data_IF_803577503649
#
_entry.id   IF_803577503649
#
_cell.length_a   1.000
_cell.length_b   1.000
_cell.length_c   1.000
_cell.angle_alpha   90.00
_cell.angle_beta   90.00
_cell.angle_gamma   90.00
#
_symmetry.space_group_name_H-M   'P 1'
#
loop_
_entity.id
_entity.type
_entity.pdbx_description
1 polymer ?
#
# COMPACT_ATOMS: atom_id res chain seq x y z
N UNK A 1 -0.50 -15.57 0.17
CA UNK A 1 -0.84 -14.23 -0.03
C UNK A 1 0.62 -13.46 -0.28
N UNK A 2 0.73 -12.97 -1.61
CA UNK A 2 1.71 -11.82 -1.57
C UNK A 2 1.21 -10.80 -1.61
N UNK A 3 1.95 -9.27 -1.43
CA UNK A 3 1.23 -8.02 -0.94
C UNK A 3 0.87 -7.55 -2.48
N UNK A 4 0.78 -8.24 -3.58
CA UNK A 4 0.59 -8.46 -5.21
C UNK A 4 -1.16 -8.29 -4.89
N UNK A 5 -1.70 -9.27 -4.60
CA UNK A 5 -3.30 -9.26 -4.54
C UNK A 5 -3.79 -8.13 -3.75
N UNK A 6 -3.56 -7.28 -3.24
CA UNK A 6 -4.45 -5.81 -2.37
C UNK A 6 -3.60 -4.80 -3.65
N UNK A 7 -2.90 -4.99 -4.79
CA UNK A 7 -3.05 -4.00 -5.34
C UNK A 7 -4.65 -3.64 -6.18
N UNK A 8 -4.84 -4.76 -7.42
CA UNK A 8 -6.19 -4.73 -7.79
C UNK A 8 -7.38 -3.76 -6.77
N UNK A 9 -7.50 -4.92 -5.18
CA UNK A 9 -8.29 -4.60 -4.59
C UNK A 9 -8.40 -3.13 -4.08
N UNK A 10 -7.16 -2.51 -3.52
CA UNK A 10 -7.15 -0.79 -3.25
C UNK A 10 -7.65 0.00 -4.29
N UNK A 11 -7.37 -0.43 -5.63
CA UNK A 11 -7.58 0.05 -7.03
C UNK A 11 -8.81 1.05 -6.72
N UNK A 12 -9.99 -0.20 -6.56
CA UNK A 12 -11.51 0.82 -6.47
C UNK A 12 -12.04 1.60 -5.38
N UNK A 13 -11.04 1.50 -4.10
CA UNK A 13 -11.16 2.15 -3.01
C UNK A 13 -10.11 3.48 -3.19
N UNK A 14 -9.00 3.61 -3.70
CA UNK A 14 -8.56 4.73 -4.37
C UNK A 14 -9.12 5.57 -5.38
N UNK A 15 -10.22 4.69 -6.26
CA UNK A 15 -10.73 5.49 -7.63
C UNK A 15 -11.86 6.14 -6.89
N UNK A 16 -12.88 5.51 -6.08
CA UNK A 16 -13.92 6.11 -4.82
C UNK A 16 -13.47 7.37 -4.07
N UNK A 17 -12.26 7.32 -3.51
CA UNK A 17 -11.89 8.63 -2.97
C UNK A 17 -11.47 9.43 -3.95
N UNK A 18 -10.81 9.62 -5.04
CA UNK A 18 -10.52 10.42 -5.84
C UNK A 18 -11.91 10.92 -6.48
N UNK A 19 -12.54 9.51 -6.99
CA UNK A 19 -14.30 10.39 -7.34
C UNK A 19 -15.11 11.02 -6.34
N UNK A 20 -14.78 11.00 -5.29
CA UNK A 20 -15.43 12.05 -4.25
C UNK A 20 -14.81 13.49 -4.27
N UNK A 21 -13.52 13.57 -4.66
CA UNK A 21 -13.15 14.69 -4.55
C UNK A 21 -13.37 15.45 -6.25
N UNK A 22 -13.52 14.95 -7.29
CA UNK A 22 -13.80 14.85 -8.36
C UNK A 22 -15.71 15.75 -8.62
N UNK A 23 -16.56 14.70 -7.52
CA UNK A 23 -17.93 14.96 -7.74
C UNK A 23 -18.00 15.90 -7.10
N UNK A 24 -16.84 16.38 -5.80
CA UNK A 24 -17.19 17.71 -4.99
C UNK A 24 -16.97 18.65 -5.99
N UNK A 25 -16.20 18.78 -7.01
CA UNK A 25 -15.77 20.24 -7.35
C UNK A 25 -16.44 20.19 -8.75
N UNK A 26 -17.28 19.25 -8.91
CA UNK A 26 -18.71 19.53 -10.24
C UNK A 26 -19.63 19.92 -9.56
N UNK A 27 -20.25 19.87 -8.51
CA UNK A 27 -21.04 20.00 -7.35
C UNK A 27 -22.04 21.46 -7.97
N UNK A 28 -21.54 21.78 -8.00
CA UNK A 28 -21.73 23.71 -8.83
C UNK A 28 -22.51 23.81 -9.97
N UNK A 29 -21.44 23.18 -10.99
CA UNK A 29 -21.41 23.10 -12.58
C UNK A 29 -22.41 22.25 -13.09
N UNK A 30 -22.51 20.98 -12.57
CA UNK A 30 -22.75 20.16 -13.43
C UNK A 30 -23.40 18.85 -12.35
N UNK A 31 -24.43 19.52 -11.60
CA UNK A 31 -24.71 18.16 -10.65
C UNK A 31 -25.72 17.00 -10.86
N UNK A 32 -25.65 16.82 -12.21
CA UNK A 32 -26.34 15.80 -12.63
C UNK A 32 -25.26 14.56 -13.19
N UNK A 33 -23.66 15.03 -13.61
CA UNK A 33 -22.58 14.44 -13.82
C UNK A 33 -22.36 14.05 -12.07
N UNK A 34 -21.80 15.10 -11.21
CA UNK A 34 -21.18 14.36 -9.75
C UNK A 34 -22.50 13.62 -9.19
N UNK A 35 -23.11 13.35 -9.60
CA UNK A 35 -24.05 12.44 -8.46
C UNK A 35 -24.10 11.22 -9.07
N UNK A 36 -23.46 10.90 -10.72
CA UNK A 36 -23.14 10.22 -11.42
C UNK A 36 -21.90 9.39 -10.78
N UNK A 37 -20.57 10.46 -10.57
CA UNK A 37 -20.09 9.95 -9.75
C UNK A 37 -19.83 9.72 -8.72
N UNK A 38 -20.27 10.15 -8.04
CA UNK A 38 -20.76 10.19 -6.53
C UNK A 38 -21.52 8.24 -6.13
N UNK A 39 -22.65 8.00 -7.12
CA UNK A 39 -22.81 6.88 -6.89
C UNK A 39 -21.87 5.87 -7.60
N UNK A 40 -21.45 5.98 -8.04
CA UNK A 40 -19.93 5.10 -9.20
C UNK A 40 -19.16 5.42 -7.74
N UNK A 41 -18.81 6.64 -7.10
CA UNK A 41 -17.69 6.11 -6.05
C UNK A 41 -18.24 5.18 -4.42
N UNK A 42 -19.65 5.43 -4.74
CA UNK A 42 -19.77 4.46 -3.60
C UNK A 42 -19.90 2.86 -3.54
N UNK A 43 -20.66 2.82 -5.15
CA UNK A 43 -20.48 1.67 -5.07
C UNK A 43 -19.08 0.84 -5.87
N UNK A 44 -17.91 1.79 -6.01
CA UNK A 44 -16.19 1.60 -5.72
C UNK A 44 -15.75 0.88 -4.95
N UNK A 45 -16.53 2.41 -3.55
CA UNK A 45 -16.08 1.94 -2.06
C UNK A 45 -16.10 0.66 -1.80
N UNK A 46 -17.80 0.48 -2.29
CA UNK A 46 -18.57 -0.94 -1.23
C UNK A 46 -17.89 -2.36 -1.83
N UNK A 47 -17.10 -2.11 -3.11
CA UNK A 47 -16.86 -3.08 -3.36
C UNK A 47 -15.35 -3.83 -3.23
N UNK A 48 -14.56 -2.37 -2.94
CA UNK A 48 -13.17 -2.55 -2.80
C UNK A 48 -12.87 -2.83 -1.12
N UNK A 49 -13.49 -1.85 -0.14
CA UNK A 49 -13.68 -1.85 1.52
C UNK A 49 -13.96 -3.24 1.84
N UNK A 50 -15.01 -4.19 1.69
CA UNK A 50 -15.48 -5.24 2.15
C UNK A 50 -14.27 -6.22 1.51
N UNK A 51 -14.06 -6.58 0.41
CA UNK A 51 -12.90 -7.47 0.15
C UNK A 51 -11.44 -7.46 0.60
N UNK A 52 -11.26 -6.07 0.83
CA UNK A 52 -10.15 -5.41 1.28
C UNK A 52 -10.18 -6.26 2.85
N UNK A 53 -11.18 -6.13 3.58
CA UNK A 53 -11.39 -6.91 4.76
C UNK A 53 -11.36 -7.88 5.19
N UNK A 54 -11.78 -9.07 3.62
CA UNK A 54 -12.04 -10.26 3.81
C UNK A 54 -9.95 -10.92 4.08
N UNK A 55 -9.29 -10.16 2.91
CA UNK A 55 -7.73 -10.18 2.87
C UNK A 55 -7.58 -9.69 4.12
N UNK A 56 -7.19 -9.25 5.11
CA UNK A 56 -6.90 -8.14 6.09
C UNK A 56 -7.21 -9.62 7.25
N UNK A 57 -8.41 -10.14 6.80
CA UNK A 57 -8.82 -11.21 7.96
C UNK A 57 -7.48 -12.72 7.54
N UNK A 58 -7.54 -13.05 6.28
CA UNK A 58 -6.60 -13.75 5.95
C UNK A 58 -5.39 -13.64 6.25
N UNK A 59 -5.01 -11.80 6.03
CA UNK A 59 -3.20 -11.55 6.53
C UNK A 59 -2.77 -11.63 8.24
N UNK A 60 -4.26 -11.45 8.44
CA UNK A 60 -4.01 -11.49 10.38
C UNK A 60 -3.79 -13.05 10.17
N UNK A 61 -4.90 -14.02 9.84
CA UNK A 61 -4.64 -15.41 9.83
C UNK A 61 -2.90 -16.16 10.00
N UNK A 62 -3.01 -15.64 8.50
CA UNK A 62 -1.31 -16.11 8.25
C UNK A 62 0.19 -15.55 9.44
N UNK A 63 -0.07 -14.23 10.00
CA UNK A 63 0.89 -13.38 11.16
C UNK A 63 0.92 -14.36 12.11
N UNK A 64 -0.41 -14.73 12.70
CA UNK A 64 -0.73 -15.64 13.61
C UNK A 64 -0.32 -16.88 13.87
N UNK A 65 -0.49 -17.65 12.39
CA UNK A 65 -0.12 -18.92 12.32
C UNK A 65 1.40 -19.06 11.68
N UNK A 66 1.90 -18.65 11.19
CA UNK A 66 3.21 -18.36 10.73
C UNK A 66 4.45 -17.89 11.07
N UNK A 67 5.72 -17.82 11.00
CA UNK A 67 6.80 -17.12 11.51
C UNK A 67 6.19 -15.38 10.59
N UNK A 68 6.94 -14.61 11.69
CA UNK A 68 7.08 -12.88 10.69
C UNK A 68 7.93 -13.23 9.62
N UNK A 69 7.40 -12.61 8.61
CA UNK A 69 8.05 -13.13 6.97
C UNK A 69 9.44 -12.48 7.24
N UNK A 70 10.01 -12.68 6.24
CA UNK A 70 11.47 -12.28 6.19
C UNK A 70 12.02 -10.85 6.00
N UNK A 71 12.95 -10.58 5.94
CA UNK A 71 13.50 -8.99 5.91
C UNK A 71 13.00 -8.10 4.79
N UNK A 72 13.21 -9.14 3.75
CA UNK A 72 12.00 -8.33 2.02
C UNK A 72 10.72 -8.05 1.81
N UNK A 73 9.99 -8.64 3.33
CA UNK A 73 8.50 -8.16 3.39
C UNK A 73 8.44 -7.69 4.66
N UNK A 74 9.20 -6.81 5.29
CA UNK A 74 8.86 -5.48 6.01
C UNK A 74 7.81 -4.94 5.56
N UNK A 75 7.86 -4.14 4.49
CA UNK A 75 6.48 -3.27 4.11
C UNK A 75 5.53 -3.86 3.50
N UNK A 76 5.49 -5.41 3.64
CA UNK A 76 4.07 -5.73 3.94
C UNK A 76 3.13 -5.41 4.94
N UNK A 77 3.75 -5.04 6.39
CA UNK A 77 3.49 -4.97 7.29
C UNK A 77 2.29 -3.87 7.35
N UNK A 78 2.65 -2.33 6.27
CA UNK A 78 1.72 -1.55 6.07
C UNK A 78 0.96 -1.67 5.00
N UNK A 79 0.78 -2.77 4.63
CA UNK A 79 -0.27 -2.59 3.36
C UNK A 79 -1.90 -2.82 4.24
N UNK A 80 -2.40 -3.10 5.42
CA UNK A 80 -2.96 -3.14 5.74
C UNK A 80 -3.46 -1.40 6.28
N UNK A 81 -2.35 -0.63 6.25
CA UNK A 81 -3.21 1.25 6.35
C UNK A 81 -3.46 1.18 4.89
N UNK A 82 -3.15 0.72 3.98
CA UNK A 82 -3.75 1.23 2.56
C UNK A 82 -5.08 1.35 2.18
N UNK A 83 -5.81 0.53 2.33
CA UNK A 83 -7.18 0.57 2.38
C UNK A 83 -7.84 0.58 3.55
N UNK A 84 -7.60 0.68 4.79
CA UNK A 84 -8.33 1.46 5.88
C UNK A 84 -7.97 3.04 5.72
N UNK A 85 -6.66 3.19 5.27
CA UNK A 85 -6.55 4.79 5.40
C UNK A 85 -7.95 5.20 4.02
N UNK A 86 -7.47 4.59 3.01
CA UNK A 86 -7.55 5.54 1.65
C UNK A 86 -9.29 4.94 1.94
N UNK A 87 -9.90 3.90 2.49
CA UNK A 87 -11.39 3.78 2.88
C UNK A 87 -11.67 4.80 3.82
N UNK A 88 -10.98 5.00 4.67
CA UNK A 88 -12.04 5.82 6.03
C UNK A 88 -11.91 7.34 5.15
N UNK A 89 -10.88 8.13 4.44
CA UNK A 89 -10.50 9.11 4.04
C UNK A 89 -11.78 9.26 2.76
N UNK A 90 -11.98 8.46 1.73
CA UNK A 90 -13.08 8.16 1.02
C UNK A 90 -14.57 8.23 0.92
N UNK A 91 -14.81 7.64 2.71
CA UNK A 91 -16.13 7.53 2.77
C UNK A 91 -16.76 8.89 3.23
N UNK A 92 -15.60 9.48 3.76
CA UNK A 92 -15.93 10.66 5.10
C UNK A 92 -16.23 12.06 3.73
N UNK A 93 -15.04 11.99 2.47
CA UNK A 93 -15.20 13.00 1.15
C UNK A 93 -16.65 12.72 0.86
N UNK A 94 -17.29 10.86 0.59
CA UNK A 94 -18.11 10.50 0.16
C UNK A 94 -19.57 11.75 0.77
N UNK A 95 -19.48 11.36 2.27
CA UNK A 95 -20.63 11.91 3.06
C UNK A 95 -20.69 13.40 2.65
N UNK A 96 -19.36 13.65 2.82
CA UNK A 96 -19.56 15.71 2.37
C UNK A 96 -19.96 16.06 1.56
N UNK A 97 -19.30 15.23 0.34
CA UNK A 97 -20.20 15.87 -0.97
C UNK A 97 -21.73 15.40 -1.08
N UNK A 98 -21.93 14.04 -0.47
CA UNK A 98 -23.57 13.82 -0.48
C UNK A 98 -24.54 14.89 0.40
N UNK A 99 -23.90 15.43 1.25
CA UNK A 99 -24.25 15.95 2.12
C UNK A 99 -24.92 17.62 1.13
N UNK A 100 -24.22 17.90 0.48
CA UNK A 100 -24.01 19.18 -0.47
C UNK A 100 -25.19 18.46 -1.87
N UNK A 101 -24.79 17.67 -2.20
CA UNK A 101 -25.56 17.18 -3.73
C UNK A 101 -26.71 16.65 -3.30
N UNK A 102 -27.27 15.86 -2.66
CA UNK A 102 -28.57 15.08 -2.55
C UNK A 102 -29.94 16.13 -2.16
N UNK A 103 -29.60 17.37 -1.48
CA UNK A 103 -30.70 18.34 -1.82
C UNK A 103 -30.47 19.04 -2.95
N UNK A 104 -29.35 19.20 -3.55
CA UNK A 104 -29.73 19.99 -5.12
C UNK A 104 -30.50 19.36 -6.28
N UNK A 105 -29.62 17.27 -6.26
CA UNK A 105 -30.60 16.55 -6.83
C UNK A 105 -31.92 16.25 -7.26
N UNK A 106 -32.83 17.12 -5.58
CA UNK A 106 -33.92 16.22 -4.87
C UNK A 106 -33.67 14.22 -4.96
N UNK A 107 -32.57 14.00 -4.58
CA UNK A 107 -32.05 12.29 -4.77
C UNK A 107 -32.63 11.97 -3.61
N UNK A 108 -33.27 10.63 -3.77
CA UNK A 108 -34.09 9.90 -2.47
C UNK A 108 -35.34 11.15 -2.01
N UNK A 109 -36.51 11.32 -3.17
CA UNK A 109 -38.00 11.52 -2.89
C UNK A 109 -38.63 11.18 -1.86
N UNK A 110 -38.59 10.14 -1.05
CA UNK A 110 -39.00 9.29 -0.13
C UNK A 110 -38.39 9.50 1.26
N UNK A 111 -37.58 10.24 1.15
CA UNK A 111 -37.13 11.39 2.58
C UNK A 111 -37.88 12.80 2.37
N UNK A 112 -38.43 13.58 2.80
CA UNK A 112 -38.38 15.23 3.43
C UNK A 112 -37.09 15.72 3.19
N UNK A 113 -36.74 16.74 2.68
CA UNK A 113 -35.82 17.47 3.15
C UNK A 113 -34.65 17.17 3.14
N UNK A 114 -33.52 17.61 3.30
CA UNK A 114 -31.88 17.60 3.33
C UNK A 114 -31.09 16.23 4.20
N UNK A 115 -32.36 15.97 4.88
CA UNK A 115 -32.00 14.93 5.43
C UNK A 115 -30.80 13.52 5.38
N UNK A 116 -31.25 13.27 4.09
CA UNK A 116 -30.49 11.73 3.88
C UNK A 116 -28.89 12.48 3.33
N UNK A 117 -28.69 13.53 2.72
CA UNK A 117 -27.24 13.71 3.01
C UNK A 117 -26.60 13.56 4.51
N UNK A 118 -27.20 14.43 5.34
CA UNK A 118 -26.15 14.24 6.36
C UNK A 118 -26.34 13.12 6.95
N UNK A 119 -27.37 12.40 6.92
CA UNK A 119 -27.26 11.01 7.40
C UNK A 119 -26.07 10.36 6.69
N UNK A 120 -25.53 10.40 5.76
CA UNK A 120 -24.34 9.83 5.23
C UNK A 120 -23.35 10.22 5.48
N UNK A 121 -23.18 12.22 6.16
CA UNK A 121 -22.34 12.23 5.86
C UNK A 121 -21.57 12.03 7.22
N UNK A 122 -22.67 11.87 8.74
CA UNK A 122 -22.45 11.26 9.83
C UNK A 122 -22.28 9.65 9.59
N UNK A 123 -22.75 9.24 9.02
CA UNK A 123 -22.46 7.65 8.85
C UNK A 123 -20.85 7.35 7.86
N UNK A 124 -20.35 8.65 7.32
CA UNK A 124 -19.99 8.18 6.81
C UNK A 124 -18.41 8.44 7.73
N UNK A 125 -18.25 9.64 8.65
CA UNK A 125 -17.47 10.32 9.66
C UNK A 125 -17.57 9.04 10.65
N UNK A 126 -18.88 8.43 11.20
CA UNK A 126 -18.77 7.48 12.05
C UNK A 126 -17.63 6.31 11.74
N UNK A 127 -17.89 5.54 10.38
CA UNK A 127 -17.32 4.36 9.47
C UNK A 127 -15.82 4.62 9.35
N UNK A 128 -15.51 6.09 8.97
CA UNK A 128 -13.73 6.45 8.72
C UNK A 128 -12.85 6.49 10.54
N UNK A 129 -14.22 6.56 11.37
CA UNK A 129 -13.44 6.94 12.71
C UNK A 129 -13.11 5.51 13.28
N UNK A 130 -14.25 4.56 12.72
CA UNK A 130 -13.39 2.96 13.25
C UNK A 130 -12.66 2.31 12.25
N UNK A 131 -12.48 2.60 11.19
CA UNK A 131 -11.58 2.04 10.11
C UNK A 131 -10.17 3.11 10.51
N UNK A 132 -10.17 4.17 10.70
CA UNK A 132 -8.65 4.82 11.42
C UNK A 132 -8.20 4.22 12.90
N UNK A 133 -9.06 4.11 13.65
CA UNK A 133 -9.20 3.32 14.55
C UNK A 133 -8.26 2.29 14.54
N UNK A 134 -9.13 1.36 13.70
CA UNK A 134 -8.19 -0.02 13.59
C UNK A 134 -6.50 -0.05 12.76
N UNK A 135 -7.08 0.55 11.54
CA UNK A 135 -5.46 0.97 11.39
C UNK A 135 -4.35 1.70 12.41
N UNK A 136 -4.43 2.07 13.55
CA UNK A 136 -3.93 2.42 14.52
C UNK A 136 -3.49 0.83 15.01
N UNK A 137 -3.72 -0.11 14.94
CA UNK A 137 -3.16 -1.16 15.96
C UNK A 137 -2.55 -1.84 14.82
N UNK A 138 -2.56 -1.47 13.28
CA UNK A 138 -1.79 -2.02 12.29
C UNK A 138 -0.19 -1.05 12.48
N UNK A 139 -0.35 0.05 12.59
CA UNK A 139 0.31 0.97 12.19
C UNK A 139 1.67 1.07 13.75
N UNK A 140 1.07 0.33 14.84
CA UNK A 140 1.97 0.00 15.75
C UNK A 140 2.48 -1.33 15.58
N UNK A 141 1.76 -2.38 14.87
CA UNK A 141 2.97 -3.24 14.51
C UNK A 141 3.67 -3.33 13.46
N UNK A 142 3.62 -2.01 12.65
CA UNK A 142 4.43 -1.72 11.99
C UNK A 142 5.66 -1.02 11.86
N UNK A 143 5.62 0.40 12.92
CA UNK A 143 6.95 0.57 13.51
C UNK A 143 7.27 -0.33 14.61
N UNK A 144 6.56 -1.65 15.04
CA UNK A 144 7.82 -2.25 16.15
C UNK A 144 8.13 -3.15 15.24
N UNK A 145 7.61 -3.84 13.89
CA UNK A 145 8.88 -4.66 13.48
C UNK A 145 9.63 -3.42 12.35
N UNK A 146 9.49 -2.66 12.13
CA UNK A 146 10.78 -1.73 11.58
C UNK A 146 11.61 -1.41 12.55
N UNK A 147 11.25 -1.12 14.01
CA UNK A 147 12.28 -1.15 14.91
C UNK A 147 13.30 -2.20 15.36
N UNK A 148 12.72 -3.43 15.45
CA UNK A 148 13.20 -4.94 15.29
C UNK A 148 14.29 -5.63 14.40
N UNK A 149 14.44 -4.66 13.17
CA UNK A 149 15.09 -5.43 12.00
C UNK A 149 15.64 -4.49 11.08
N UNK A 150 16.75 -4.99 10.76
CA UNK A 150 17.54 -3.73 9.95
C UNK A 150 17.67 -4.62 8.33
N UNK A 151 17.23 -3.73 7.25
CA UNK A 151 17.15 -4.45 5.79
C UNK A 151 17.82 -3.45 5.10
N UNK A 152 18.25 -3.87 3.74
CA UNK A 152 18.80 -2.75 2.71
C UNK A 152 17.74 -2.31 2.13
N UNK A 153 17.91 -0.99 1.29
CA UNK A 153 17.03 -0.36 0.53
C UNK A 153 16.87 -0.94 -0.35
N UNK A 154 15.44 -1.35 -0.83
CA UNK A 154 15.01 -1.78 -2.12
C UNK A 154 13.60 -0.84 -2.60
N UNK A 155 13.45 -1.63 -3.68
CA UNK A 155 12.11 -0.91 -4.40
C UNK A 155 10.80 -0.78 -3.41
N UNK A 156 10.95 -2.04 -2.53
CA UNK A 156 9.60 -2.38 -2.27
C UNK A 156 9.46 -1.19 -1.16
N UNK A 157 10.50 -0.10 -0.65
CA UNK A 157 10.25 1.37 0.23
C UNK A 157 9.24 2.21 0.03
N UNK A 158 8.56 2.03 -1.50
CA UNK A 158 7.47 2.81 -1.51
C UNK A 158 6.33 2.29 -1.51
N UNK A 159 6.08 0.85 -0.87
CA UNK A 159 5.06 0.51 -0.36
C UNK A 159 5.26 1.06 1.39
N UNK A 160 6.01 1.77 1.73
CA UNK A 160 5.83 2.55 3.42
C UNK A 160 4.86 4.04 2.81
N UNK A 161 5.09 4.27 1.61
CA UNK A 161 4.91 6.10 1.15
C UNK A 161 3.64 6.12 1.27
N UNK A 162 2.82 4.87 0.01
CA UNK A 162 1.36 4.69 -0.26
C UNK A 162 0.34 4.70 1.00
N UNK A 163 0.31 3.83 1.83
CA UNK A 163 0.22 2.80 3.04
C UNK A 163 0.02 4.31 3.89
N UNK A 164 1.04 4.87 4.08
CA UNK A 164 1.21 5.83 5.21
C UNK A 164 0.50 7.06 4.69
N UNK A 165 0.30 7.88 3.69
CA UNK A 165 0.35 8.97 3.28
C UNK A 165 -1.53 9.09 3.13
N UNK A 166 -2.39 8.06 2.83
CA UNK A 166 -3.42 7.83 2.77
C UNK A 166 -3.97 7.50 4.35
N UNK A 167 -3.45 7.71 5.35
CA UNK A 167 -3.30 6.85 6.32
C UNK A 167 -3.62 8.86 6.86
N UNK A 168 -2.45 9.48 6.19
CA UNK A 168 -2.39 10.66 7.21
C UNK A 168 -3.56 11.86 6.18
N UNK A 169 -3.83 11.55 4.84
CA UNK A 169 -5.10 11.88 4.63
C UNK A 169 -6.24 11.69 5.76
N UNK A 170 -6.48 10.63 5.71
CA UNK A 170 -7.50 10.25 6.43
C UNK A 170 -7.76 11.24 8.12
N UNK A 171 -6.20 10.97 8.58
CA UNK A 171 -6.01 12.31 9.68
C UNK A 171 -6.60 13.50 9.91
N UNK A 172 -5.94 13.80 8.36
CA UNK A 172 -5.92 15.13 7.89
C UNK A 172 -7.40 15.67 8.18
N UNK A 173 -8.16 14.72 7.43
CA UNK A 173 -10.06 15.10 7.15
C UNK A 173 -10.74 14.77 8.07
N UNK A 174 -10.05 13.92 9.35
CA UNK A 174 -10.86 13.61 10.44
C UNK A 174 -9.97 14.96 11.33
N UNK A 175 -9.05 16.08 10.95
CA UNK A 175 -8.87 17.28 11.88
C UNK A 175 -9.90 18.36 11.50
N UNK A 176 -10.21 18.34 9.95
CA UNK A 176 -11.27 19.38 9.78
C UNK A 176 -12.61 18.95 10.37
N UNK A 177 -13.07 17.51 10.82
CA UNK A 177 -14.16 17.13 10.82
C UNK A 177 -14.66 16.96 12.85
N UNK A 178 -13.40 17.46 13.35
CA UNK A 178 -13.11 17.34 14.46
C UNK A 178 -12.19 18.47 14.78
N UNK A 179 -12.24 20.00 15.18
CA UNK A 179 -11.42 20.71 15.14
C UNK A 179 -10.59 20.96 15.88
N UNK A 180 -10.08 19.81 16.81
CA UNK A 180 -8.72 19.59 18.12
C UNK A 180 -7.67 19.81 17.31
N UNK A 181 -6.63 20.65 18.37
CA UNK A 181 -5.24 20.97 18.41
C UNK A 181 -4.66 19.75 18.49
N UNK A 182 -5.21 18.73 19.09
CA UNK A 182 -3.89 17.32 18.81
C UNK A 182 -4.06 17.13 17.18
N UNK A 183 -5.46 16.35 16.73
CA UNK A 183 -5.39 15.98 14.87
C UNK A 183 -4.71 16.73 14.26
N UNK A 184 -4.72 18.25 14.62
CA UNK A 184 -3.63 19.03 13.55
C UNK A 184 -2.30 19.06 13.93
N UNK A 185 -2.23 18.61 15.06
CA UNK A 185 -0.18 18.50 15.05
C UNK A 185 -0.50 17.31 14.73
N UNK A 186 -1.22 16.22 15.05
CA UNK A 186 -1.23 14.71 14.70
C UNK A 186 -0.78 14.77 13.09
N UNK A 187 -1.61 15.29 12.46
CA UNK A 187 -1.35 15.52 10.99
C UNK A 187 -0.14 15.99 10.54
N UNK A 188 0.01 17.19 11.23
CA UNK A 188 1.81 17.68 10.77
C UNK A 188 2.74 16.88 11.02
N UNK A 189 2.68 16.02 12.11
CA UNK A 189 3.67 15.41 12.88
C UNK A 189 3.77 14.32 11.72
N UNK A 190 2.58 13.70 11.07
CA UNK A 190 2.30 12.32 10.19
C UNK A 190 2.99 12.73 8.75
N UNK A 191 2.79 14.03 8.38
CA UNK A 191 2.85 14.75 6.75
C UNK A 191 4.56 14.81 6.93
N UNK A 192 5.00 15.06 7.82
CA UNK A 192 6.92 15.62 7.81
C UNK A 192 7.12 14.05 7.77
N UNK A 193 7.08 13.30 8.42
CA UNK A 193 7.76 11.97 8.42
C UNK A 193 7.06 10.90 6.75
N UNK A 194 6.13 11.50 6.44
CA UNK A 194 6.01 11.05 5.23
C UNK A 194 6.78 11.49 3.97
N UNK A 195 6.50 13.10 4.33
CA UNK A 195 7.33 13.72 3.17
C UNK A 195 8.59 13.41 3.27
N UNK A 196 9.91 13.36 4.45
CA UNK A 196 11.00 12.72 4.68
C UNK A 196 10.97 11.51 4.28
N UNK A 197 10.63 10.72 3.88
CA UNK A 197 10.26 9.09 3.72
C UNK A 197 10.20 9.27 2.16
N UNK A 198 9.07 10.18 1.46
CA UNK A 198 9.32 9.97 0.04
C UNK A 198 10.64 11.21 -0.32
N UNK A 199 11.27 11.60 -0.06
CA UNK A 199 12.09 12.30 -0.58
C UNK A 199 13.20 11.53 -0.24
N UNK A 200 13.66 10.64 0.79
CA UNK A 200 14.74 9.48 0.91
C UNK A 200 13.95 8.67 -0.16
N UNK A 201 13.18 7.91 -0.29
CA UNK A 201 12.84 7.11 -1.43
C UNK A 201 13.17 7.59 -3.11
N UNK A 202 12.82 8.41 -2.92
CA UNK A 202 12.73 9.05 -4.24
C UNK A 202 14.53 9.58 -4.70
N UNK A 203 15.63 10.14 -3.81
CA UNK A 203 16.92 9.98 -3.87
C UNK A 203 17.55 8.62 -4.43
N UNK A 204 17.00 8.11 -3.24
CA UNK A 204 17.41 6.55 -3.50
C UNK A 204 17.40 5.61 -4.78
N UNK A 205 15.72 5.50 -4.86
CA UNK A 205 15.28 5.47 -6.43
C UNK A 205 16.43 6.04 -7.16
N UNK A 206 16.33 7.35 -7.85
CA UNK A 206 17.11 8.17 -8.71
C UNK A 206 18.61 7.53 -8.70
N UNK A 207 19.36 7.51 -7.84
CA UNK A 207 20.97 7.26 -7.36
C UNK A 207 20.77 5.66 -8.15
N UNK A 208 19.76 4.71 -7.26
CA UNK A 208 20.19 3.36 -8.23
C UNK A 208 19.59 3.00 -9.34
N UNK A 209 18.76 4.54 -10.01
CA UNK A 209 18.43 4.04 -11.21
C UNK A 209 19.61 4.46 -12.29
N UNK A 210 20.22 5.31 -11.86
CA UNK A 210 21.27 6.07 -12.95
C UNK A 210 22.78 5.22 -12.28
N UNK A 211 23.24 4.87 -11.54
CA UNK A 211 24.22 3.84 -11.15
C UNK A 211 23.76 1.96 -12.16
N UNK A 212 22.80 2.24 -12.50
CA UNK A 212 21.62 0.82 -13.28
C UNK A 212 21.74 -0.59 -11.97
N UNK A 213 21.61 0.15 -11.08
CA UNK A 213 21.79 -1.45 -9.85
C UNK A 213 20.21 -1.14 -9.46
N UNK A 214 19.46 -0.52 -9.54
CA UNK A 214 18.40 -0.84 -9.52
C UNK A 214 16.84 -1.30 -10.66
N UNK A 215 17.64 -2.17 -11.67
CA UNK A 215 17.51 -2.70 -12.69
C UNK A 215 17.75 -4.39 -12.43
N UNK A 216 16.99 -4.84 -11.31
CA UNK A 216 17.08 -6.20 -11.12
C UNK A 216 16.72 -7.10 -12.56
N UNK A 217 17.56 -7.72 -13.19
CA UNK A 217 17.18 -8.47 -14.42
C UNK A 217 17.25 -9.70 -13.95
N UNK A 218 16.41 -11.02 -13.86
CA UNK A 218 16.38 -12.02 -13.51
C UNK A 218 17.26 -12.57 -14.24
N UNK A 219 16.72 -12.09 -15.91
CA UNK A 219 16.93 -13.29 -16.44
C UNK A 219 18.09 -12.92 -17.28
N UNK A 220 18.78 -11.55 -16.66
CA UNK A 220 20.18 -11.35 -16.89
C UNK A 220 21.14 -11.66 -15.97
N UNK A 221 20.91 -11.54 -14.95
CA UNK A 221 21.61 -12.32 -13.84
C UNK A 221 21.96 -13.43 -14.60
N UNK A 222 20.69 -14.38 -14.32
CA UNK A 222 21.00 -15.82 -14.73
C UNK A 222 21.62 -16.04 -16.05
N UNK A 223 21.67 -15.01 -16.85
CA UNK A 223 22.61 -15.09 -18.44
C UNK A 223 23.72 -15.15 -18.34
N UNK A 224 24.17 -13.91 -17.57
CA UNK A 224 25.56 -14.04 -17.42
C UNK A 224 26.49 -14.56 -15.93
N UNK A 225 25.41 -15.48 -15.32
CA UNK A 225 26.28 -16.74 -14.43
C UNK A 225 26.17 -17.80 -15.83
N UNK A 226 25.18 -17.98 -16.61
CA UNK A 226 25.51 -19.05 -17.54
C UNK A 226 26.35 -19.09 -18.59
N UNK A 227 26.70 -17.66 -19.32
CA UNK A 227 27.57 -16.83 -19.97
C UNK A 227 29.28 -17.57 -19.20
N UNK A 228 28.91 -17.23 -17.84
CA UNK A 228 30.10 -17.54 -17.07
C UNK A 228 31.12 -18.76 -16.97
N UNK A 229 30.09 -19.48 -16.51
CA UNK A 229 29.96 -21.46 -16.93
C UNK A 229 30.42 -21.85 -18.56
N UNK A 230 29.72 -21.31 -18.91
CA UNK A 230 30.35 -21.66 -20.48
C UNK A 230 32.11 -21.14 -21.14
N UNK A 231 32.32 -19.89 -20.69
CA UNK A 231 33.43 -19.77 -20.91
C UNK A 231 34.28 -20.45 -20.10
N UNK A 232 33.79 -21.21 -18.77
CA UNK A 232 35.36 -21.75 -17.92
C UNK A 232 35.29 -22.91 -18.69
N UNK A 233 33.87 -23.83 -18.93
CA UNK A 233 34.01 -24.79 -19.69
C UNK A 233 35.13 -24.85 -20.54
N UNK A 234 34.94 -23.87 -21.82
CA UNK A 234 35.55 -23.92 -22.94
C UNK A 234 36.96 -23.69 -22.77
N UNK A 235 37.34 -22.88 -21.71
CA UNK A 235 38.92 -22.54 -21.05
C UNK A 235 39.72 -23.76 -20.01
N UNK A 236 38.92 -24.92 -19.92
CA UNK A 236 39.80 -25.91 -19.29
C UNK A 236 40.03 -25.05 -17.86
N UNK A 237 39.65 -24.28 -17.49
CA UNK A 237 40.10 -24.05 -16.12
C UNK A 237 39.32 -24.60 -15.04
N UNK A 238 39.86 -25.64 -14.18
CA UNK A 238 39.38 -26.04 -13.29
C UNK A 238 40.26 -25.85 -12.25
N UNK A 239 39.27 -24.61 -11.31
CA UNK A 239 39.44 -24.32 -9.99
C UNK A 239 39.15 -25.50 -8.96
N UNK A 240 40.04 -25.96 -8.07
CA UNK A 240 39.99 -26.76 -6.74
C UNK A 240 39.16 -25.61 -5.58
N UNK A 241 38.01 -25.44 -5.92
CA UNK A 241 37.01 -24.71 -4.63
C UNK A 241 37.82 -25.23 -3.11
N UNK A 242 38.82 -25.45 -2.60
CA UNK A 242 38.92 -25.24 -1.20
C UNK A 242 37.88 -24.55 -0.74
N UNK A 243 36.21 -25.13 0.11
CA UNK A 243 35.65 -24.52 1.17
C UNK A 243 36.21 -23.85 2.11
N UNK A 244 36.39 -23.11 3.08
CA UNK A 244 36.46 -22.75 4.00
C UNK A 244 35.47 -22.95 5.08
N UNK A 245 35.30 -24.00 5.40
CA UNK A 245 34.54 -24.75 6.28
C UNK A 245 34.85 -26.11 6.92
N UNK A 246 35.64 -26.25 7.72
CA UNK A 246 36.26 -27.78 8.18
C UNK A 246 34.70 -28.02 8.88
N UNK A 247 34.37 -29.03 8.15
CA UNK A 247 33.82 -30.39 8.79
C UNK A 247 33.95 -31.49 7.77
N UNK A 248 34.52 -32.95 7.81
CA UNK A 248 35.32 -34.23 6.91
C UNK A 248 34.26 -34.76 6.53
N UNK A 249 34.95 -35.34 5.50
CA UNK A 249 34.19 -36.42 5.01
C UNK A 249 33.73 -36.95 3.80
N UNK A 250 33.75 -36.41 2.48
CA UNK A 250 34.63 -37.44 1.33
C UNK A 250 34.62 -36.34 0.11
N UNK A 251 35.91 -36.65 -0.61
CA UNK A 251 36.27 -36.43 -1.57
C UNK A 251 34.83 -36.94 -2.69
N UNK A 252 33.87 -36.06 -3.56
CA UNK A 252 33.48 -36.05 -4.14
C UNK A 252 34.05 -35.55 -5.48
N UNK A 253 34.49 -35.76 -6.72
CA UNK A 253 35.05 -35.30 -7.62
C UNK A 253 33.65 -35.29 -8.28
N UNK A 254 33.44 -33.87 -8.45
CA UNK A 254 31.82 -33.24 -9.26
C UNK A 254 32.35 -33.05 -10.58
N UNK A 255 32.98 -34.38 -11.33
CA UNK A 255 32.67 -33.65 -12.98
C UNK A 255 31.49 -32.56 -12.96
N UNK A 256 32.20 -31.41 -13.52
CA UNK A 256 30.84 -30.52 -14.22
C UNK A 256 31.01 -31.10 -15.64
N UNK A 257 30.32 -31.63 -16.29
CA UNK A 257 29.56 -32.64 -17.34
C UNK A 257 28.83 -31.85 -18.17
N UNK A 258 29.58 -30.62 -18.91
CA UNK A 258 29.60 -29.46 -19.87
C UNK A 258 28.53 -30.43 -21.08
N UNK A 259 27.68 -31.02 -20.67
CA UNK A 259 26.50 -32.07 -21.56
C UNK A 259 25.62 -31.38 -21.57
N UNK A 260 24.73 -30.73 -22.83
CA UNK A 260 23.52 -30.47 -22.95
C UNK A 260 23.87 -28.99 -23.90
N UNK A 261 24.14 -29.06 -25.01
CA UNK A 261 23.75 -28.66 -26.19
C UNK A 261 22.36 -29.09 -26.56
#
# INVERSE_FOLDING_TARGET
>A
MTAAWLLPIVSPIVAAASGALVAGAMTENHPSHALWTLVTSYVLWGCGVPLAMVVLVMYFQRLALHHLPTPEVIVSVFLPLGPLGSGAFGIMKLGEVANVLLPITGTLPAVKDAMAGGILYILGFAVALVMWGFALVWLFFAVASITRTRFPFNMGFWGFVFPGGVFVLATNQISKELPSGFFKVLTMIFTMIIVLLWIFVSVRTIEKTLTGKLIFSPCVQQYQENRIKMTRCTSGEVDIVSSPNGCGNSATRGEITCAGL
#
